data_IF_670368922786
#
_entry.id   IF_670368922786
#
_cell.length_a   1.000
_cell.length_b   1.000
_cell.length_c   1.000
_cell.angle_alpha   90.00
_cell.angle_beta   90.00
_cell.angle_gamma   90.00
#
_symmetry.space_group_name_H-M   'P 1'
#
loop_
_entity.id
_entity.type
_entity.pdbx_description
1 polymer ?
#
# COMPACT_ATOMS: atom_id res chain seq x y z
N UNK A 1 23.43 -6.65 8.28
CA UNK A 1 21.77 -5.33 8.76
C UNK A 1 21.14 -5.25 7.13
N UNK A 2 20.16 -5.98 6.97
CA UNK A 2 19.64 -5.28 5.89
C UNK A 2 18.60 -4.37 6.27
N UNK A 3 18.79 -3.17 5.88
CA UNK A 3 18.14 -1.84 6.12
C UNK A 3 16.40 -1.98 6.54
N UNK A 4 16.73 -1.93 7.53
CA UNK A 4 14.77 -1.51 8.13
C UNK A 4 14.74 -0.27 7.20
N UNK A 5 13.73 -0.69 6.39
CA UNK A 5 13.15 1.05 5.60
C UNK A 5 12.06 1.41 6.77
N UNK A 6 12.73 1.88 7.17
CA UNK A 6 12.19 2.67 8.30
C UNK A 6 11.24 3.84 7.22
N UNK A 7 9.65 3.48 7.36
CA UNK A 7 9.34 4.89 6.84
C UNK A 7 9.76 5.73 7.61
N UNK A 8 9.68 6.70 6.74
CA UNK A 8 10.39 8.46 7.23
C UNK A 8 8.54 8.94 7.75
N UNK A 9 9.47 9.45 8.88
CA UNK A 9 8.13 9.86 9.76
C UNK A 9 7.82 11.13 9.02
N UNK A 10 8.32 11.47 8.00
CA UNK A 10 7.69 12.80 7.06
C UNK A 10 7.08 11.88 6.48
N UNK A 11 7.18 10.86 5.76
CA UNK A 11 5.88 9.73 4.86
C UNK A 11 4.63 9.53 5.64
N UNK A 12 4.73 8.88 6.72
CA UNK A 12 3.75 8.49 7.59
C UNK A 12 2.43 9.63 8.00
N UNK A 13 3.45 11.17 8.34
CA UNK A 13 2.20 12.21 8.66
C UNK A 13 2.00 12.87 7.37
N UNK A 14 2.31 12.68 6.29
CA UNK A 14 1.86 12.65 4.68
C UNK A 14 0.89 12.21 4.64
N UNK A 15 0.38 10.57 4.61
CA UNK A 15 -0.41 9.75 4.74
C UNK A 15 -1.07 10.10 5.36
N UNK A 16 -1.08 10.55 6.72
CA UNK A 16 -1.92 11.41 7.92
C UNK A 16 -2.51 12.55 7.47
N UNK A 17 -1.88 13.29 6.85
CA UNK A 17 -2.85 14.36 6.63
C UNK A 17 -3.60 14.39 5.01
N UNK A 18 -3.23 13.54 4.19
CA UNK A 18 -4.08 12.91 3.31
C UNK A 18 -5.65 12.10 4.25
N UNK A 19 -5.13 11.51 4.70
CA UNK A 19 -6.93 10.90 5.25
C UNK A 19 -7.60 12.02 5.81
N UNK A 20 -7.05 12.92 7.06
CA UNK A 20 -7.72 13.47 7.34
C UNK A 20 -8.40 14.25 6.10
N UNK A 21 -7.44 14.77 5.27
CA UNK A 21 -8.12 15.77 3.88
C UNK A 21 -8.95 14.83 3.15
N UNK A 22 -8.59 13.54 2.67
CA UNK A 22 -9.69 13.17 1.95
C UNK A 22 -10.88 12.36 2.49
N UNK A 23 -10.92 12.34 3.88
CA UNK A 23 -12.35 12.15 4.30
C UNK A 23 -13.38 13.07 5.08
N UNK A 24 -12.96 14.53 4.60
CA UNK A 24 -13.65 15.41 4.84
C UNK A 24 -14.72 15.32 3.76
N UNK A 25 -15.77 16.36 3.67
CA UNK A 25 -16.98 16.10 2.94
C UNK A 25 -16.70 17.19 1.72
N UNK A 26 -17.47 16.71 0.69
CA UNK A 26 -17.20 17.26 -1.14
C UNK A 26 -16.59 18.79 -0.87
N UNK A 27 -17.65 19.75 -0.31
CA UNK A 27 -17.73 20.92 -0.22
C UNK A 27 -16.75 21.58 0.95
N UNK A 28 -16.12 20.84 2.09
CA UNK A 28 -14.87 21.07 2.61
C UNK A 28 -13.25 21.05 1.61
N UNK A 29 -13.44 20.00 0.68
CA UNK A 29 -12.50 19.28 0.15
C UNK A 29 -12.28 20.98 -1.02
N UNK A 30 -13.84 21.14 -1.30
CA UNK A 30 -14.14 22.02 -2.83
C UNK A 30 -13.24 23.77 -1.83
N UNK A 31 -13.27 23.70 -0.58
CA UNK A 31 -13.15 24.90 -0.05
C UNK A 31 -11.35 25.02 0.26
N UNK A 32 -10.79 23.93 -0.34
CA UNK A 32 -9.45 23.89 0.02
C UNK A 32 -8.19 24.06 -1.80
N UNK A 33 -9.28 23.57 -2.66
CA UNK A 33 -9.11 23.75 -3.88
C UNK A 33 -7.74 25.03 -4.11
N UNK A 34 -8.05 26.27 -3.52
CA UNK A 34 -7.30 27.72 -3.92
C UNK A 34 -6.42 27.36 -2.52
N UNK A 35 -6.25 26.98 -1.56
CA UNK A 35 -5.07 26.79 -0.80
C UNK A 35 -4.16 25.70 -0.85
N UNK A 36 -3.70 25.01 0.42
CA UNK A 36 -3.22 23.68 0.36
C UNK A 36 -3.94 22.34 0.00
N UNK A 37 -4.73 22.19 -0.45
CA UNK A 37 -5.20 20.70 -0.71
C UNK A 37 -4.36 20.42 -2.22
N UNK A 38 -4.46 21.51 -3.45
CA UNK A 38 -3.23 21.40 -4.44
C UNK A 38 -2.02 20.39 -3.67
N UNK A 39 -1.20 21.57 -2.94
CA UNK A 39 -0.14 20.98 -2.62
C UNK A 39 -0.10 19.43 -1.72
N UNK A 40 -0.53 19.20 -1.55
CA UNK A 40 -0.84 18.42 -0.44
C UNK A 40 -1.20 16.82 -1.85
N UNK A 41 -2.06 16.84 -2.30
CA UNK A 41 -2.27 16.37 -3.71
C UNK A 41 -0.77 16.32 -4.60
N UNK A 42 -0.42 16.99 -5.01
CA UNK A 42 1.10 16.72 -5.38
C UNK A 42 1.93 16.04 -4.51
N UNK A 43 2.09 16.77 -3.46
CA UNK A 43 2.88 15.38 -2.29
C UNK A 43 2.36 13.81 -2.41
N UNK A 44 1.23 13.57 -2.48
CA UNK A 44 0.68 12.52 -2.50
C UNK A 44 0.71 11.72 -4.08
N UNK A 45 0.42 12.27 -4.75
CA UNK A 45 0.82 11.65 -6.42
C UNK A 45 2.04 11.34 -6.36
N UNK A 46 3.22 12.64 -6.02
CA UNK A 46 4.71 12.42 -6.23
C UNK A 46 5.25 11.17 -5.16
N UNK A 47 4.68 11.40 -3.91
CA UNK A 47 5.60 10.51 -2.93
C UNK A 47 4.78 8.92 -2.98
N UNK A 48 3.94 8.97 -2.51
CA UNK A 48 3.13 7.60 -2.66
C UNK A 48 2.76 6.84 -4.12
N UNK A 49 2.54 7.49 -5.20
CA UNK A 49 1.88 6.85 -6.02
C UNK A 49 2.49 7.23 -7.30
N UNK A 50 4.29 6.89 -6.65
CA UNK A 50 4.87 6.66 -8.27
C UNK A 50 5.38 7.78 -8.89
N UNK A 51 5.41 8.92 -8.44
CA UNK A 51 5.46 10.32 -9.22
C UNK A 51 4.30 10.58 -9.71
N UNK A 52 3.09 10.07 -10.26
CA UNK A 52 2.28 10.94 -11.08
C UNK A 52 1.86 12.07 -10.92
N UNK A 53 1.78 12.92 -12.21
CA UNK A 53 1.42 14.53 -12.17
C UNK A 53 0.31 14.70 -11.38
N UNK A 54 0.53 16.21 -10.85
CA UNK A 54 -0.84 16.39 -10.40
C UNK A 54 -1.84 16.95 -11.88
N UNK A 55 -2.85 16.67 -11.59
CA UNK A 55 -3.99 16.99 -12.78
C UNK A 55 -3.55 18.63 -13.22
N UNK A 56 -4.34 18.55 -14.12
CA UNK A 56 -4.63 20.38 -14.46
C UNK A 56 -6.06 20.79 -14.88
N UNK A 57 -6.49 20.60 -13.10
CA UNK A 57 -8.10 20.74 -12.66
C UNK A 57 -8.60 22.42 -13.15
N UNK A 58 -9.84 22.43 -13.55
CA UNK A 58 -10.49 23.17 -14.52
C UNK A 58 -11.01 23.88 -13.61
N UNK A 59 -11.78 23.01 -12.41
CA UNK A 59 -12.53 23.81 -11.36
C UNK A 59 -11.95 23.22 -9.87
N UNK A 60 -12.97 23.75 -9.08
CA UNK A 60 -12.70 23.16 -7.96
C UNK A 60 -13.33 21.65 -7.81
N UNK A 61 -14.43 21.65 -8.07
CA UNK A 61 -15.49 20.75 -8.41
C UNK A 61 -14.98 18.92 -8.75
N UNK A 62 -13.55 19.45 -9.96
CA UNK A 62 -13.08 18.83 -10.32
C UNK A 62 -12.28 18.08 -9.48
N UNK A 63 -11.27 18.90 -9.17
CA UNK A 63 -9.83 18.64 -7.94
C UNK A 63 -11.32 17.85 -7.17
N UNK A 64 -11.74 18.13 -6.41
CA UNK A 64 -12.90 17.26 -5.32
C UNK A 64 -13.15 16.09 -5.55
N UNK A 65 -13.75 15.77 -7.21
CA UNK A 65 -14.29 14.39 -7.48
C UNK A 65 -12.94 13.57 -7.97
N UNK A 66 -11.64 13.94 -8.10
CA UNK A 66 -10.44 13.42 -8.10
C UNK A 66 -10.01 13.17 -6.73
N UNK A 67 -10.18 13.74 -5.73
CA UNK A 67 -9.58 13.68 -4.40
C UNK A 67 -10.70 12.43 -4.07
N UNK A 68 -11.54 12.20 -3.94
CA UNK A 68 -12.72 11.58 -3.65
C UNK A 68 -12.37 10.24 -4.43
N UNK A 69 -12.56 10.18 -5.49
CA UNK A 69 -11.78 9.33 -7.09
C UNK A 69 -10.39 8.07 -6.39
N UNK A 70 -9.67 9.23 -6.12
CA UNK A 70 -8.50 8.46 -5.30
C UNK A 70 -8.40 7.79 -4.09
N UNK A 71 -8.93 8.50 -3.29
CA UNK A 71 -9.04 7.91 -2.48
C UNK A 71 -10.16 6.65 -2.20
N UNK A 72 -10.84 6.87 -2.94
CA UNK A 72 -11.81 4.93 -3.06
C UNK A 72 -10.68 4.32 -4.27
N UNK A 73 -9.70 4.46 -5.22
CA UNK A 73 -8.86 3.42 -5.58
C UNK A 73 -7.81 3.46 -3.93
N UNK A 74 -7.63 4.02 -3.57
CA UNK A 74 -6.60 3.66 -2.27
C UNK A 74 -7.47 2.54 -1.29
N UNK A 75 -8.57 2.79 -1.15
CA UNK A 75 -9.41 2.05 -0.57
C UNK A 75 -9.56 0.48 -1.03
N UNK A 76 -9.84 0.35 -2.73
CA UNK A 76 -9.65 -0.32 -3.38
C UNK A 76 -8.24 -1.22 -3.50
N UNK A 77 -6.95 -0.31 -3.24
CA UNK A 77 -5.68 -1.62 -3.44
C UNK A 77 -5.51 -1.82 -1.75
N UNK A 78 -6.04 -1.16 -0.83
CA UNK A 78 -6.35 -1.70 0.67
C UNK A 78 -6.53 -3.08 0.33
N UNK A 79 -7.65 -2.93 0.27
CA UNK A 79 -8.30 -4.44 -0.02
C UNK A 79 -7.93 -5.52 -0.91
N UNK A 80 -7.21 -5.23 -2.15
CA UNK A 80 -6.83 -5.79 -2.73
C UNK A 80 -5.18 -6.41 -1.65
N UNK A 81 -4.49 -5.80 -1.34
CA UNK A 81 -3.52 -6.17 -0.41
C UNK A 81 -3.97 -7.24 0.85
N UNK A 82 -5.29 -7.07 1.45
CA UNK A 82 -6.04 -8.02 2.33
C UNK A 82 -6.04 -9.10 1.28
N UNK A 83 -6.38 -9.54 0.19
CA UNK A 83 -6.94 -10.66 -0.48
C UNK A 83 -5.57 -11.44 -0.95
N UNK A 84 -4.53 -10.59 -1.49
CA UNK A 84 -3.64 -11.23 -1.55
C UNK A 84 -2.70 -12.11 -0.40
N UNK A 85 -3.06 -11.23 0.82
CA UNK A 85 -2.36 -11.94 1.80
C UNK A 85 -3.17 -13.08 1.88
N UNK A 86 -4.09 -12.87 2.02
CA UNK A 86 -5.16 -14.53 2.29
C UNK A 86 -4.90 -15.03 1.36
N UNK A 87 -5.19 -15.05 -0.29
CA UNK A 87 -4.42 -16.18 -1.33
C UNK A 87 -3.19 -16.30 -0.88
N UNK A 88 -1.66 -15.74 -0.75
CA UNK A 88 -0.40 -16.44 -0.48
C UNK A 88 -0.82 -17.01 0.54
N UNK A 89 -1.41 -16.81 1.78
CA UNK A 89 -1.45 -17.93 3.00
C UNK A 89 -2.11 -18.98 2.25
N UNK A 90 -3.05 -19.04 2.03
CA UNK A 90 -3.64 -20.12 1.40
C UNK A 90 -3.14 -21.16 0.39
N UNK A 91 -2.05 -20.69 -0.10
CA UNK A 91 -1.22 -21.49 -1.14
C UNK A 91 -0.33 -22.23 -0.12
N UNK A 92 0.27 -21.37 0.95
CA UNK A 92 1.04 -22.08 1.94
C UNK A 92 0.69 -23.04 2.44
N UNK A 93 -0.41 -23.01 3.02
CA UNK A 93 -1.56 -24.01 3.55
C UNK A 93 -1.41 -25.34 3.01
N UNK A 94 -1.55 -24.95 1.36
CA UNK A 94 -1.10 -26.23 0.65
C UNK A 94 -0.26 -26.71 -0.02
N UNK A 95 1.05 -26.75 0.20
CA UNK A 95 2.31 -26.22 0.73
C UNK A 95 2.87 -25.97 -0.68
N UNK A 96 2.47 -24.86 -1.19
CA UNK A 96 2.60 -24.26 -2.70
C UNK A 96 3.78 -22.76 -2.20
N UNK A 97 4.78 -22.47 -1.66
CA UNK A 97 5.56 -22.05 -1.00
C UNK A 97 5.64 -20.59 -2.30
N UNK A 98 5.71 -21.47 -3.74
CA UNK A 98 6.15 -20.68 -4.86
C UNK A 98 5.15 -20.18 -5.41
N UNK A 99 3.56 -20.29 -5.67
CA UNK A 99 2.38 -19.65 -6.03
C UNK A 99 2.02 -18.54 -5.18
N UNK A 100 2.62 -18.73 -3.55
CA UNK A 100 2.65 -17.63 -2.55
C UNK A 100 3.22 -16.46 -2.64
N UNK A 101 4.40 -17.00 -3.53
CA UNK A 101 5.42 -15.57 -3.34
C UNK A 101 4.87 -15.16 -4.70
N UNK A 102 4.23 -16.07 -5.71
CA UNK A 102 3.89 -15.21 -7.30
C UNK A 102 2.85 -14.03 -7.00
N UNK A 103 1.55 -14.25 -6.05
CA UNK A 103 0.74 -13.33 -5.52
C UNK A 103 1.37 -11.98 -5.04
N UNK A 104 2.36 -12.11 -4.53
CA UNK A 104 3.19 -11.09 -3.95
C UNK A 104 3.70 -9.89 -5.28
N UNK A 105 4.53 -11.16 -6.05
CA UNK A 105 5.22 -10.29 -7.19
C UNK A 105 4.17 -9.70 -8.04
N UNK A 106 2.58 -10.12 -8.20
CA UNK A 106 2.03 -9.58 -8.97
C UNK A 106 1.20 -9.01 -8.45
N UNK A 107 1.22 -8.22 -7.03
CA UNK A 107 0.68 -7.42 -6.52
C UNK A 107 1.54 -6.07 -5.97
N UNK A 108 2.55 -6.54 -6.37
CA UNK A 108 3.94 -5.91 -5.97
C UNK A 108 4.19 -4.88 -7.57
N UNK A 109 4.05 -5.13 -8.50
CA UNK A 109 3.75 -4.91 -9.82
C UNK A 109 2.85 -4.34 -10.54
N UNK A 110 1.24 -4.40 -10.03
CA UNK A 110 0.36 -4.06 -10.30
C UNK A 110 0.13 -2.37 -9.28
N UNK A 111 0.35 -2.54 -7.99
CA UNK A 111 0.01 -1.70 -6.77
C UNK A 111 0.48 -0.41 -7.36
N UNK A 112 0.48 0.50 -7.45
CA UNK A 112 0.93 2.10 -7.86
C UNK A 112 0.85 2.76 -6.23
N UNK A 113 0.73 1.96 -5.24
CA UNK A 113 0.71 2.85 -3.92
C UNK A 113 1.85 2.24 -3.02
N UNK A 114 3.03 3.00 -2.98
CA UNK A 114 4.19 2.71 -2.56
C UNK A 114 3.96 2.06 -1.32
N UNK A 115 3.23 2.32 -0.20
CA UNK A 115 3.01 2.17 1.16
C UNK A 115 2.13 0.92 0.64
N UNK A 116 1.40 0.18 0.21
CA UNK A 116 0.89 -0.82 0.08
C UNK A 116 1.88 -2.33 -0.26
N UNK A 117 2.50 -1.84 -1.17
CA UNK A 117 3.91 -2.29 -1.80
C UNK A 117 4.75 -2.59 -0.77
N UNK A 118 4.99 -1.93 -0.06
CA UNK A 118 6.19 -1.83 1.13
C UNK A 118 5.31 -2.90 2.14
N UNK A 119 4.07 -2.67 2.46
CA UNK A 119 3.52 -3.78 3.57
C UNK A 119 3.30 -5.10 2.52
N UNK A 120 3.20 -5.20 1.75
CA UNK A 120 3.05 -6.67 0.85
C UNK A 120 4.37 -7.17 0.85
N UNK A 121 5.67 -6.50 0.76
CA UNK A 121 6.93 -6.84 0.88
C UNK A 121 7.46 -7.29 2.27
N UNK A 122 6.92 -6.27 3.50
CA UNK A 122 7.02 -7.28 5.33
C UNK A 122 6.07 -8.23 5.11
N UNK A 123 4.86 -8.37 4.71
CA UNK A 123 4.44 -10.25 4.88
C UNK A 123 4.82 -10.78 4.26
N UNK A 124 4.88 -10.73 2.72
CA UNK A 124 6.33 -11.72 1.99
C UNK A 124 7.47 -12.42 2.83
N UNK A 125 8.17 -11.80 3.42
CA UNK A 125 9.02 -11.72 4.51
C UNK A 125 8.86 -12.67 5.60
N UNK A 126 7.59 -11.82 6.47
CA UNK A 126 7.12 -12.63 7.61
C UNK A 126 6.09 -14.23 7.46
N UNK A 127 6.31 -14.33 6.30
CA UNK A 127 5.24 -15.31 6.05
C UNK A 127 6.06 -16.85 5.24
N UNK A 128 6.79 -16.38 4.45
CA UNK A 128 8.19 -17.22 3.66
C UNK A 128 9.65 -17.13 4.52
N UNK A 129 9.67 -16.58 5.55
CA UNK A 129 10.68 -16.27 6.19
C UNK A 129 10.83 -16.90 7.60
N UNK A 130 9.55 -17.57 7.66
CA UNK A 130 9.53 -18.39 9.08
C UNK A 130 9.13 -20.05 8.86
N UNK A 131 9.55 -20.18 7.60
CA UNK A 131 9.83 -21.73 6.81
C UNK A 131 11.00 -22.56 7.32
N UNK A 132 12.10 -22.00 8.52
CA UNK A 132 13.19 -22.28 8.33
C UNK A 132 13.67 -22.98 9.86
N UNK A 133 12.89 -23.51 10.37
CA UNK A 133 13.23 -23.90 11.82
C UNK A 133 12.30 -25.26 12.03
N UNK A 134 12.49 -26.47 11.27
CA UNK A 134 11.70 -27.85 11.60
C UNK A 134 12.47 -29.35 11.27
N UNK A 135 14.12 -28.88 11.29
CA UNK A 135 14.81 -30.44 10.64
C UNK A 135 15.15 -30.15 12.20
N UNK A 136 15.07 -30.29 13.60
CA UNK A 136 15.56 -31.56 14.55
C UNK A 136 14.96 -32.80 15.35
N UNK A 137 15.65 -33.45 14.97
CA UNK A 137 15.56 -34.73 16.08
C UNK A 137 14.01 -35.58 15.40
N UNK A 138 13.98 -36.55 14.47
CA UNK A 138 14.17 -38.25 14.80
C UNK A 138 15.33 -38.83 14.17
N UNK A 139 16.08 -38.97 14.61
CA UNK A 139 17.10 -40.19 14.53
C UNK A 139 16.86 -40.92 15.75
N UNK A 140 16.14 -41.97 15.87
CA UNK A 140 15.83 -43.38 16.76
C UNK A 140 16.82 -44.19 16.27
N UNK A 141 17.58 -44.51 17.17
CA UNK A 141 17.95 -46.43 16.87
C UNK A 141 19.07 -47.06 16.02
N UNK A 142 19.77 -47.38 16.49
CA UNK A 142 20.31 -48.54 16.52
C UNK A 142 21.65 -48.47 17.14
#
# INVERSE_FOLDING_TARGET
>A
MPGFIAMDQSFDLLIGEWHEFADQRPEEIEGRFASDGRELLGRILREAIGGAPVGDFSSSSEFTQYVIDLRANERAWSRHLGDAIVAAQSWLDQGNPEAAEQVFDEFETECPWQMFVDIARIQRLNTLGSGGSGDDKRQAED
#
